data_IF_699149797117
#
_entry.id   IF_699149797117
#
_cell.length_a   1.000
_cell.length_b   1.000
_cell.length_c   1.000
_cell.angle_alpha   90.00
_cell.angle_beta   90.00
_cell.angle_gamma   90.00
#
_symmetry.space_group_name_H-M   'P 1'
#
loop_
_entity.id
_entity.type
_entity.pdbx_description
1 polymer ?
#
# COMPACT_ATOMS: atom_id res chain seq x y z
N UNK A 1 17.01 -12.12 13.86
CA UNK A 1 16.41 -11.80 11.99
C UNK A 1 17.13 -10.78 11.27
N UNK A 2 16.75 -11.16 10.15
CA UNK A 2 18.31 -10.31 9.42
C UNK A 2 17.00 -9.16 8.85
N UNK A 3 17.32 -8.26 7.84
CA UNK A 3 16.98 -7.28 7.37
C UNK A 3 15.85 -7.38 6.51
N UNK A 4 16.42 -8.57 5.94
CA UNK A 4 15.00 -9.37 4.76
C UNK A 4 13.78 -9.92 5.61
N UNK A 5 13.28 -9.80 6.65
CA UNK A 5 12.00 -10.06 7.36
C UNK A 5 10.92 -8.79 7.91
N UNK A 6 11.77 -7.61 7.71
CA UNK A 6 10.74 -6.31 8.05
C UNK A 6 9.64 -6.15 6.50
N UNK A 7 10.03 -6.46 5.71
CA UNK A 7 8.82 -6.63 5.04
C UNK A 7 8.43 -7.88 4.24
N UNK A 8 7.98 -8.44 5.15
CA UNK A 8 7.09 -10.03 5.35
C UNK A 8 6.90 -10.05 6.69
N UNK A 9 6.26 -10.85 6.75
CA UNK A 9 5.55 -11.82 8.27
C UNK A 9 5.57 -13.32 7.67
N UNK A 10 4.67 -14.18 8.51
CA UNK A 10 4.35 -15.63 8.13
C UNK A 10 3.41 -15.36 6.96
N UNK A 11 2.20 -14.82 6.52
CA UNK A 11 1.27 -14.54 5.60
C UNK A 11 1.76 -13.54 4.56
N UNK A 12 2.25 -12.09 4.58
CA UNK A 12 2.58 -11.88 3.96
C UNK A 12 3.81 -11.04 3.49
N UNK A 13 4.05 -11.00 2.40
CA UNK A 13 5.22 -9.85 1.63
C UNK A 13 4.79 -8.98 0.95
N UNK A 14 5.74 -7.59 1.11
CA UNK A 14 5.71 -6.49 0.64
C UNK A 14 6.81 -6.22 -0.15
N UNK A 15 6.69 -6.28 -1.71
CA UNK A 15 7.78 -6.41 -2.42
C UNK A 15 7.32 -5.24 -3.48
N UNK A 16 8.23 -4.62 -4.41
CA UNK A 16 8.24 -3.57 -5.24
C UNK A 16 7.35 -3.62 -6.30
N UNK A 17 6.84 -2.72 -6.88
CA UNK A 17 5.89 -2.52 -8.35
C UNK A 17 6.83 -3.05 -9.14
N UNK A 18 6.25 -4.33 -10.01
CA UNK A 18 6.54 -4.84 -11.18
C UNK A 18 6.04 -4.37 -12.23
N UNK A 19 6.75 -4.52 -13.77
CA UNK A 19 5.92 -4.29 -15.13
C UNK A 19 4.69 -5.29 -15.07
N UNK A 20 5.14 -6.46 -14.75
CA UNK A 20 3.59 -7.73 -14.95
C UNK A 20 2.59 -7.21 -14.23
N UNK A 21 2.62 -6.39 -13.20
CA UNK A 21 1.25 -6.04 -12.20
C UNK A 21 0.62 -5.00 -13.10
N UNK A 22 0.91 -4.63 -13.88
CA UNK A 22 -0.08 -3.55 -14.76
C UNK A 22 -1.23 -4.21 -14.29
N UNK A 23 -1.62 -5.45 -15.00
CA UNK A 23 -2.78 -5.67 -15.17
C UNK A 23 -3.59 -5.89 -13.58
N UNK A 24 -3.07 -5.86 -12.75
CA UNK A 24 -3.85 -5.60 -11.29
C UNK A 24 -3.91 -3.94 -10.60
N UNK A 25 -2.89 -3.15 -11.48
CA UNK A 25 -3.02 -1.74 -11.38
C UNK A 25 -4.26 -1.52 -12.56
N UNK A 26 -4.64 -1.85 -13.17
CA UNK A 26 -5.75 -1.26 -14.24
C UNK A 26 -6.69 -1.76 -13.45
N UNK A 27 -7.01 -3.34 -13.19
CA UNK A 27 -8.38 -3.61 -12.68
C UNK A 27 -8.61 -2.55 -11.58
N UNK A 28 -7.74 -2.98 -10.36
CA UNK A 28 -8.01 -1.60 -9.29
C UNK A 28 -8.66 -0.80 -9.19
N UNK A 29 -7.25 0.01 -9.80
CA UNK A 29 -7.27 1.70 -9.98
C UNK A 29 -8.88 2.16 -10.54
N UNK A 30 -9.06 0.99 -11.54
CA UNK A 30 -10.39 1.49 -12.19
C UNK A 30 -11.92 1.16 -11.99
N UNK A 31 -11.92 0.08 -10.86
CA UNK A 31 -12.87 0.00 -9.81
C UNK A 31 -13.27 0.88 -9.18
N UNK A 32 -14.52 1.49 -9.85
CA UNK A 32 -15.37 2.30 -9.25
C UNK A 32 -15.83 1.91 -7.84
N UNK A 33 -15.66 0.77 -7.42
CA UNK A 33 -16.24 1.08 -5.91
C UNK A 33 -15.14 1.54 -5.13
N UNK A 34 -13.50 1.42 -5.62
CA UNK A 34 -12.95 2.03 -5.26
C UNK A 34 -12.69 3.24 -5.24
N UNK A 35 -13.48 4.01 -6.15
CA UNK A 35 -12.92 5.56 -6.41
C UNK A 35 -13.59 6.33 -5.18
N UNK A 36 -14.81 5.85 -4.54
CA UNK A 36 -14.97 6.92 -2.94
C UNK A 36 -13.98 7.44 -1.90
N UNK A 37 -13.16 6.27 -2.30
CA UNK A 37 -12.20 6.08 -1.09
C UNK A 37 -10.82 6.54 -1.83
N UNK A 38 -10.89 6.05 -2.76
CA UNK A 38 -9.10 6.68 -3.32
C UNK A 38 -9.34 8.49 -3.64
N UNK A 39 -10.91 9.15 -3.94
CA UNK A 39 -10.96 10.17 -4.47
C UNK A 39 -10.48 10.77 -6.13
N UNK A 40 -10.70 9.15 -6.57
CA UNK A 40 -10.38 9.12 -8.06
C UNK A 40 -12.04 9.43 -9.03
N UNK A 41 -11.43 10.27 -9.75
CA UNK A 41 -12.97 10.85 -10.61
C UNK A 41 -12.74 10.14 -12.01
N UNK A 42 -11.59 9.78 -12.40
CA UNK A 42 -11.50 9.44 -14.13
C UNK A 42 -10.84 7.99 -13.93
N UNK A 43 -11.15 7.57 -15.37
CA UNK A 43 -10.57 5.95 -15.28
C UNK A 43 -8.84 6.28 -15.85
N UNK A 44 -7.99 5.20 -15.57
CA UNK A 44 -6.90 5.11 -15.93
C UNK A 44 -6.24 4.55 -17.31
N UNK A 45 -5.44 5.31 -17.93
CA UNK A 45 -5.11 4.23 -19.44
C UNK A 45 -4.09 3.23 -18.82
N UNK A 46 -4.02 2.44 -20.07
CA UNK A 46 -2.84 1.14 -19.76
C UNK A 46 -1.26 2.41 -19.57
N UNK A 47 -1.70 3.36 -20.45
CA UNK A 47 -0.34 3.70 -21.06
C UNK A 47 0.07 4.84 -19.69
N UNK A 48 -0.95 5.48 -18.94
CA UNK A 48 -0.53 6.43 -17.62
C UNK A 48 0.03 5.70 -16.83
N UNK A 49 -0.79 4.37 -16.85
CA UNK A 49 -0.26 3.07 -15.50
C UNK A 49 0.75 2.76 -15.83
N UNK A 50 1.66 2.15 -16.98
CA UNK A 50 2.90 1.81 -17.87
C UNK A 50 3.79 3.08 -17.20
N UNK A 51 3.81 4.21 -17.27
CA UNK A 51 4.38 5.52 -17.07
C UNK A 51 4.75 5.17 -15.00
N UNK A 52 3.46 5.34 -15.09
CA UNK A 52 3.60 5.17 -13.52
C UNK A 52 4.42 3.97 -12.99
N UNK A 53 4.60 3.15 -13.12
CA UNK A 53 5.57 1.73 -12.84
C UNK A 53 6.61 1.86 -13.42
N UNK A 54 6.77 2.86 -14.40
CA UNK A 54 8.66 3.16 -14.94
C UNK A 54 8.84 4.27 -13.92
N UNK A 55 8.46 5.17 -13.10
CA UNK A 55 8.47 6.20 -12.11
C UNK A 55 8.57 5.47 -10.91
N UNK A 56 7.81 3.97 -10.49
CA UNK A 56 8.17 3.52 -9.64
C UNK A 56 9.50 2.87 -8.98
N UNK A 57 10.08 3.18 -9.76
CA UNK A 57 11.85 3.19 -9.33
C UNK A 57 12.71 4.23 -8.61
N UNK A 58 11.73 5.11 -8.53
CA UNK A 58 12.57 6.53 -8.21
C UNK A 58 12.63 6.29 -6.47
N UNK A 59 13.33 6.97 -6.07
CA UNK A 59 13.50 7.26 -4.45
C UNK A 59 12.33 7.59 -4.16
N UNK A 60 11.89 7.46 -2.57
CA UNK A 60 11.33 8.10 -1.85
C UNK A 60 11.35 9.28 -1.64
N UNK A 61 12.41 10.01 -1.65
CA UNK A 61 12.89 11.39 -1.21
C UNK A 61 12.79 12.14 -2.27
N UNK A 62 13.01 11.57 -4.11
CA UNK A 62 12.28 12.08 -5.00
C UNK A 62 11.01 12.20 -5.59
N UNK A 63 10.45 11.27 -5.68
CA UNK A 63 8.95 10.57 -5.45
C UNK A 63 8.25 11.44 -4.80
N UNK A 64 8.35 11.47 -3.53
CA UNK A 64 7.48 11.43 -2.27
C UNK A 64 6.61 10.45 -2.06
N UNK A 65 6.80 9.48 -2.16
CA UNK A 65 5.68 8.35 -2.38
C UNK A 65 6.20 7.04 -2.68
N UNK A 66 5.87 6.07 -2.49
CA UNK A 66 6.80 4.96 -2.12
C UNK A 66 5.16 3.63 -2.61
N UNK A 67 4.93 2.46 -3.33
CA UNK A 67 4.31 1.96 -3.70
C UNK A 67 4.94 0.84 -3.63
N UNK A 68 3.56 -0.77 -2.71
CA UNK A 68 4.35 -1.83 -2.55
C UNK A 68 3.29 -2.90 -2.92
N UNK A 69 3.55 -3.90 -3.66
CA UNK A 69 2.48 -4.95 -3.82
C UNK A 69 2.39 -5.88 -2.55
N UNK A 70 1.11 -6.60 -2.35
CA UNK A 70 1.17 -7.63 -1.21
C UNK A 70 0.71 -8.57 -1.65
N UNK A 71 1.47 -9.47 -1.38
CA UNK A 71 1.37 -10.77 -2.12
C UNK A 71 1.94 -11.78 -0.66
N UNK A 72 0.21 -12.77 -0.83
CA UNK A 72 0.11 -13.47 0.40
C UNK A 72 0.89 -15.18 0.18
N UNK A 73 1.53 -15.08 1.42
CA UNK A 73 2.45 -16.57 1.30
C UNK A 73 1.72 -17.82 1.25
N UNK A 74 0.31 -17.82 2.17
CA UNK A 74 -0.52 -18.98 1.93
C UNK A 74 -1.04 -18.79 0.84
N UNK A 75 -1.35 -18.07 -0.41
CA UNK A 75 -1.79 -18.32 -1.56
C UNK A 75 -0.57 -18.23 -2.41
N UNK A 76 0.44 -19.76 -2.66
CA UNK A 76 1.38 -19.25 -3.75
C UNK A 76 2.24 -17.85 -3.88
N UNK A 77 1.88 -16.62 -3.19
CA UNK A 77 2.52 -15.56 -3.45
C UNK A 77 1.50 -14.73 -4.50
N UNK A 78 0.32 -15.35 -4.52
CA UNK A 78 -1.06 -14.31 -5.30
C UNK A 78 -0.44 -13.05 -4.76
N UNK A 79 -1.12 -12.12 -5.54
CA UNK A 79 -0.58 -10.50 -5.18
C UNK A 79 -2.07 -10.12 -4.98
N UNK A 80 -2.40 -9.98 -3.82
CA UNK A 80 -3.69 -9.83 -3.50
C UNK A 80 -4.32 -8.04 -2.80
N UNK A 81 -2.88 -7.43 -2.52
CA UNK A 81 -3.33 -5.92 -2.82
C UNK A 81 -2.23 -4.72 -2.98
N UNK A 82 -2.32 -3.94 -2.26
CA UNK A 82 -1.07 -2.37 -3.11
C UNK A 82 -1.14 -1.71 -1.28
N UNK A 83 -0.30 -1.48 -1.06
CA UNK A 83 -0.19 -0.23 0.40
C UNK A 83 0.98 0.74 -0.06
N UNK A 84 0.40 2.12 0.07
CA UNK A 84 1.35 3.47 -0.25
C UNK A 84 1.50 4.05 0.70
N UNK A 85 2.87 4.62 0.94
CA UNK A 85 3.18 5.93 1.58
C UNK A 85 2.95 7.20 0.50
N UNK A 86 2.46 8.13 0.97
CA UNK A 86 2.14 9.31 0.24
C UNK A 86 2.46 10.20 0.63
N UNK A 87 2.74 11.46 0.26
CA UNK A 87 2.95 12.88 0.52
C UNK A 87 4.21 13.19 1.84
N UNK A 88 5.28 11.81 1.37
CA UNK A 88 5.96 12.35 2.34
C UNK A 88 6.88 13.23 2.50
N UNK A 89 7.13 13.40 3.69
CA UNK A 89 7.49 15.12 4.13
C UNK A 89 8.77 14.89 4.92
N UNK A 90 9.86 14.59 4.25
CA UNK A 90 11.41 13.93 4.83
C UNK A 90 11.90 15.23 6.01
N UNK A 91 11.50 16.53 6.09
CA UNK A 91 11.93 17.41 7.16
C UNK A 91 10.85 17.30 8.36
N UNK A 92 9.92 16.79 7.79
CA UNK A 92 8.82 16.68 9.56
C UNK A 92 9.04 14.84 9.69
N UNK A 93 9.13 14.13 8.75
CA UNK A 93 9.40 12.66 9.35
C UNK A 93 8.00 12.39 9.21
N UNK A 94 7.27 12.19 8.28
CA UNK A 94 5.94 11.96 8.26
C UNK A 94 5.37 11.61 6.75
N UNK A 95 4.64 10.63 6.77
CA UNK A 95 3.33 10.35 5.36
C UNK A 95 2.23 9.87 5.86
N UNK A 96 1.48 9.96 4.58
CA UNK A 96 0.23 9.34 4.84
C UNK A 96 0.14 7.43 4.36
N UNK A 97 -0.74 6.80 4.51
CA UNK A 97 -0.81 5.39 4.57
C UNK A 97 -1.71 5.36 4.09
N UNK A 98 -1.91 4.32 2.42
CA UNK A 98 -2.94 3.92 2.25
C UNK A 98 -3.04 2.23 1.90
N UNK A 99 -4.17 2.01 1.65
CA UNK A 99 -3.90 0.19 1.53
C UNK A 99 -5.25 -0.10 1.01
N UNK A 100 -5.25 -1.21 -0.28
CA UNK A 100 -5.97 -1.78 -0.52
C UNK A 100 -5.51 -3.08 -1.04
N UNK A 101 -7.11 -3.80 -0.67
CA UNK A 101 -7.21 -5.50 -0.38
C UNK A 101 -8.14 -5.99 -1.78
N UNK A 102 -8.18 -6.54 -2.68
CA UNK A 102 -8.53 -7.08 -3.69
C UNK A 102 -9.84 -7.44 -3.21
N UNK A 103 -11.40 -7.68 -3.59
CA UNK A 103 -12.41 -8.08 -2.98
C UNK A 103 -12.06 -9.11 -2.04
N UNK A 104 -12.06 -10.31 -3.01
CA UNK A 104 -12.32 -11.55 -2.49
C UNK A 104 -11.01 -11.87 -1.48
N UNK A 105 -10.42 -11.34 -0.86
CA UNK A 105 -9.23 -11.32 -0.35
C UNK A 105 -9.46 -10.49 1.54
N UNK A 106 -10.74 -9.87 1.13
CA UNK A 106 -10.87 -9.48 2.23
C UNK A 106 -11.47 -9.98 3.47
N UNK A 107 -11.13 -9.24 4.56
CA UNK A 107 -11.66 -10.04 5.84
C UNK A 107 -11.11 -11.05 6.80
N UNK A 108 -9.56 -11.27 6.42
CA UNK A 108 -8.74 -12.42 6.33
C UNK A 108 -7.49 -11.74 7.30
N UNK A 109 -7.35 -11.08 7.55
CA UNK A 109 -6.09 -9.57 8.30
C UNK A 109 -5.35 -9.85 7.19
N UNK A 110 -5.17 -9.84 5.88
CA UNK A 110 -4.13 -9.36 5.64
C UNK A 110 -3.19 -8.10 5.47
N UNK A 111 -4.60 -7.04 5.48
CA UNK A 111 -4.16 -5.94 5.43
C UNK A 111 -3.38 -5.02 6.74
N UNK A 112 -4.15 -5.94 8.08
CA UNK A 112 -3.13 -6.11 9.18
C UNK A 112 -1.72 -6.33 9.39
N UNK A 113 -1.66 -7.51 8.77
CA UNK A 113 -0.49 -7.44 8.33
C UNK A 113 0.67 -6.95 7.45
N UNK A 114 0.01 -6.42 6.69
CA UNK A 114 0.68 -5.60 5.73
C UNK A 114 0.80 -4.59 6.36
N UNK A 115 0.20 -3.78 7.02
CA UNK A 115 0.47 -2.77 7.57
C UNK A 115 1.15 -2.79 8.68
N UNK A 116 1.03 -3.77 9.94
CA UNK A 116 2.59 -3.88 10.27
C UNK A 116 3.62 -3.94 10.13
N UNK A 117 3.81 -4.78 9.15
CA UNK A 117 5.03 -4.50 8.35
C UNK A 117 5.83 -2.96 7.66
N UNK A 118 4.52 -2.71 7.14
CA UNK A 118 5.12 -1.44 6.48
C UNK A 118 5.23 -0.53 7.64
N UNK A 119 4.71 -0.23 8.95
CA UNK A 119 5.09 0.42 10.09
C UNK A 119 6.56 0.20 10.45
N UNK A 120 6.73 -1.17 10.61
CA UNK A 120 7.97 -1.35 10.89
C UNK A 120 8.71 -1.07 10.04
N UNK A 121 8.97 -0.86 8.53
CA UNK A 121 9.74 -0.84 8.10
C UNK A 121 9.96 0.83 7.55
N UNK A 122 9.17 1.80 7.85
CA UNK A 122 8.57 3.15 8.12
C UNK A 122 9.55 3.35 9.60
N UNK A 123 9.97 2.81 10.72
CA UNK A 123 10.76 2.99 11.64
C UNK A 123 11.89 2.82 11.86
N UNK A 124 11.85 1.43 11.10
CA UNK A 124 13.52 0.92 10.78
C UNK A 124 14.46 1.52 9.67
N UNK A 125 13.77 1.66 8.62
CA UNK A 125 14.37 1.66 7.64
C UNK A 125 14.49 3.35 7.39
N UNK A 126 12.96 4.03 6.78
CA UNK A 126 12.76 5.39 6.59
C UNK A 126 12.78 6.23 7.39
N UNK A 127 12.92 5.63 9.17
CA UNK A 127 13.24 6.77 9.65
C UNK A 127 11.80 7.52 10.13
N UNK A 128 10.62 7.05 9.65
CA UNK A 128 9.57 8.17 9.59
C UNK A 128 9.34 8.50 10.95
N UNK A 129 9.04 9.26 11.22
CA UNK A 129 8.71 9.72 13.05
C UNK A 129 7.23 9.43 12.97
N UNK A 130 5.98 9.74 11.82
CA UNK A 130 4.38 9.80 12.13
C UNK A 130 4.12 9.80 10.53
N UNK A 131 3.09 8.49 10.94
CA UNK A 131 2.30 8.09 9.76
C UNK A 131 1.18 8.09 9.94
N UNK A 132 0.18 8.65 9.14
CA UNK A 132 -1.36 9.64 8.97
C UNK A 132 -2.06 8.69 7.95
N UNK A 133 -3.64 8.11 8.37
CA UNK A 133 -4.96 8.02 7.64
C UNK A 133 -5.52 8.82 7.39
N UNK A 134 -6.30 8.93 6.21
CA UNK A 134 -7.62 9.55 5.91
C UNK A 134 -8.56 8.59 5.29
N UNK A 135 -9.51 8.75 5.91
CA UNK A 135 -10.69 7.79 5.41
C UNK A 135 -12.31 8.16 5.59
N UNK A 136 -13.31 7.94 4.81
CA UNK A 136 -14.71 8.49 4.88
C UNK A 136 -14.97 7.49 6.24
N UNK A 137 -15.75 8.42 6.84
CA UNK A 137 -16.19 7.87 8.50
C UNK A 137 -17.10 6.96 8.43
N UNK A 138 -17.73 6.89 7.31
CA UNK A 138 -18.16 5.40 7.22
C UNK A 138 -17.93 4.25 6.56
N UNK A 139 -16.70 4.26 6.11
CA UNK A 139 -15.66 3.03 5.88
C UNK A 139 -15.35 2.37 7.31
N UNK A 140 -15.97 2.04 8.09
CA UNK A 140 -15.81 1.41 8.97
C UNK A 140 -14.75 0.31 9.36
N UNK A 141 -14.61 -0.54 8.59
CA UNK A 141 -13.26 -1.35 8.30
C UNK A 141 -12.11 -0.56 8.49
N UNK A 142 -11.71 0.27 7.38
CA UNK A 142 -11.11 1.03 7.51
C UNK A 142 -10.28 1.49 8.76
N UNK A 143 -11.44 2.37 9.59
CA UNK A 143 -11.29 2.98 10.99
C UNK A 143 -10.78 2.00 11.46
N UNK A 144 -11.64 0.86 11.77
CA UNK A 144 -11.14 -0.25 12.77
C UNK A 144 -9.31 -1.00 12.04
N UNK A 145 -9.44 -1.30 11.29
CA UNK A 145 -8.25 -1.47 11.10
C UNK A 145 -7.07 -0.87 11.45
N UNK A 146 -7.25 0.71 11.32
CA UNK A 146 -6.44 1.81 11.13
C UNK A 146 -6.00 1.87 12.96
N UNK A 147 -7.18 2.63 13.13
CA UNK A 147 -7.40 2.20 14.97
C UNK A 147 -6.89 1.27 15.69
N UNK A 148 -7.05 -0.31 15.42
CA UNK A 148 -6.89 -1.64 15.45
C UNK A 148 -5.05 -1.16 15.41
N UNK A 149 -3.54 -0.82 14.46
CA UNK A 149 -2.80 -0.75 14.59
C UNK A 149 -2.13 0.59 15.19
N UNK A 150 -3.03 1.18 15.91
CA UNK A 150 -2.17 2.71 16.94
C UNK A 150 -2.27 3.53 16.22
N UNK A 151 -3.20 3.98 15.24
CA UNK A 151 -3.36 5.02 14.34
C UNK A 151 -4.86 5.80 15.16
#
# INVERSE_FOLDING_TARGET
MGLKAILEDERICLRAVEPEDIHYLYEWENDTENWLISSTQSPFSIDVLKRYIEHSSEDIYTAKQLRLMITAKDLNNETIGIIDLFDFDPQHQRAGVGILIAPEFRNKTYARCALTCLMSYCKRILHIHQLYASMLCDNKASVRLFHSCGF
#
